data_IF_366474433923
#
_entry.id   IF_366474433923
#
_cell.length_a   1.000
_cell.length_b   1.000
_cell.length_c   1.000
_cell.angle_alpha   90.00
_cell.angle_beta   90.00
_cell.angle_gamma   90.00
#
_symmetry.space_group_name_H-M   'P 1'
#
loop_
_entity.id
_entity.type
_entity.pdbx_description
1 polymer ?
#
# COMPACT_ATOMS: atom_id res chain seq x y z
N UNK A 1 53.54 7.07 -5.81
CA UNK A 1 52.25 7.72 -4.51
C UNK A 1 51.05 7.90 -4.58
N UNK A 2 50.79 6.37 -5.44
CA UNK A 2 49.44 5.94 -5.83
C UNK A 2 49.07 4.91 -4.46
N UNK A 3 50.20 3.71 -4.28
CA UNK A 3 49.95 2.83 -2.61
C UNK A 3 49.69 3.28 -1.38
N UNK A 4 50.04 4.72 -0.98
CA UNK A 4 50.47 5.12 0.35
C UNK A 4 48.78 5.46 0.76
N UNK A 5 48.05 5.50 -0.36
CA UNK A 5 46.50 6.10 -0.44
C UNK A 5 45.58 5.10 -0.12
N UNK A 6 45.61 3.72 -0.94
CA UNK A 6 44.77 2.33 -0.58
C UNK A 6 45.58 2.11 0.35
N UNK A 7 46.92 1.89 1.19
CA UNK A 7 46.90 1.44 2.42
C UNK A 7 46.34 2.17 3.38
N UNK A 8 46.07 3.38 3.75
CA UNK A 8 45.02 4.05 4.31
C UNK A 8 43.58 3.87 4.58
N UNK A 9 43.45 3.25 3.21
CA UNK A 9 41.69 2.97 3.00
C UNK A 9 41.11 1.72 3.66
N UNK A 10 42.40 0.61 3.92
CA UNK A 10 42.21 -0.48 4.24
C UNK A 10 42.53 -0.32 6.00
N UNK A 11 43.26 0.17 6.35
CA UNK A 11 43.31 0.30 8.04
C UNK A 11 42.29 1.24 8.47
N UNK A 12 41.66 1.66 7.83
CA UNK A 12 40.33 2.91 8.46
C UNK A 12 39.22 1.81 8.43
N UNK A 13 39.12 0.65 7.69
CA UNK A 13 37.98 -0.11 7.01
C UNK A 13 37.97 -1.37 8.16
N UNK A 14 38.91 -1.42 8.65
CA UNK A 14 39.69 -2.41 9.95
C UNK A 14 39.13 -1.94 11.19
N UNK A 15 39.63 -1.22 11.29
CA UNK A 15 38.78 -0.16 12.52
C UNK A 15 37.98 0.13 12.79
N UNK A 16 36.60 -0.10 12.21
CA UNK A 16 35.89 0.23 12.30
C UNK A 16 34.70 -1.24 12.56
N UNK A 17 35.08 -2.56 12.72
CA UNK A 17 34.36 -3.79 12.78
C UNK A 17 35.05 -4.98 14.20
N UNK A 18 35.53 -3.85 15.15
CA UNK A 18 36.16 -4.78 15.93
C UNK A 18 35.25 -4.51 17.80
N UNK A 19 34.19 -4.20 17.61
CA UNK A 19 33.22 -3.44 19.14
C UNK A 19 32.06 -4.34 18.95
N UNK A 20 31.83 -5.51 18.83
CA UNK A 20 30.77 -5.86 19.11
C UNK A 20 31.58 -7.34 19.91
N UNK A 21 31.59 -7.77 21.14
CA UNK A 21 30.67 -9.15 21.98
C UNK A 21 31.21 -8.83 23.18
N UNK A 22 29.86 -9.28 23.93
CA UNK A 22 29.63 -9.89 25.36
C UNK A 22 30.99 -8.96 26.69
N UNK A 23 29.99 -8.34 27.83
CA UNK A 23 30.14 -9.34 28.74
C UNK A 23 28.52 -8.77 29.53
N UNK A 24 27.59 -9.50 30.27
CA UNK A 24 27.07 -10.13 31.46
C UNK A 24 27.13 -9.57 32.91
N UNK A 25 26.65 -8.98 33.48
CA UNK A 25 26.98 -8.72 35.03
C UNK A 25 25.08 -8.63 35.65
N UNK A 26 25.00 -8.66 36.62
CA UNK A 26 23.66 -9.85 37.29
C UNK A 26 22.88 -8.81 38.06
N UNK A 27 21.82 -9.53 38.55
CA UNK A 27 20.45 -9.13 39.24
C UNK A 27 20.94 -8.28 40.58
N UNK A 28 20.09 -7.61 41.24
CA UNK A 28 19.44 -7.39 42.74
C UNK A 28 18.70 -6.21 43.01
N UNK A 29 17.49 -6.42 43.78
CA UNK A 29 16.25 -5.75 43.53
C UNK A 29 16.24 -3.75 44.26
N UNK A 30 15.70 -3.33 43.47
CA UNK A 30 14.99 -2.80 44.92
C UNK A 30 13.01 -2.22 44.47
N UNK A 31 12.08 -2.81 44.74
CA UNK A 31 11.02 -2.03 44.36
C UNK A 31 10.30 -0.93 44.69
N UNK A 32 10.22 -0.01 44.04
CA UNK A 32 9.61 1.12 43.91
C UNK A 32 8.34 1.22 43.23
N UNK A 33 7.24 1.20 43.60
CA UNK A 33 5.99 1.46 42.69
C UNK A 33 5.50 2.93 42.28
N UNK A 34 5.40 3.34 41.17
CA UNK A 34 4.72 4.10 40.30
C UNK A 34 3.88 3.79 39.37
N UNK A 35 2.48 4.52 39.26
CA UNK A 35 1.58 3.91 38.63
C UNK A 35 1.36 4.19 37.01
N UNK A 36 0.58 3.09 36.50
CA UNK A 36 0.36 3.05 35.23
C UNK A 36 -0.64 4.70 34.56
N UNK A 37 0.29 5.05 33.80
CA UNK A 37 -0.05 6.00 32.76
C UNK A 37 -0.30 5.58 31.34
N UNK A 38 -1.52 4.55 31.76
CA UNK A 38 -3.13 4.41 31.19
C UNK A 38 -3.42 5.86 30.11
N UNK A 39 -2.59 6.38 28.73
CA UNK A 39 -3.42 6.98 27.70
C UNK A 39 -3.64 6.66 26.45
N UNK A 40 -4.16 5.81 26.07
CA UNK A 40 -4.45 5.73 24.36
C UNK A 40 -4.45 7.19 23.91
N UNK A 41 -3.82 7.27 22.84
CA UNK A 41 -3.66 8.51 21.72
C UNK A 41 -5.40 8.24 21.78
N UNK A 42 -5.91 9.93 21.85
CA UNK A 42 -7.36 10.30 21.36
C UNK A 42 -7.79 9.77 20.59
N UNK A 43 -8.72 9.03 20.42
CA UNK A 43 -9.49 8.66 19.53
C UNK A 43 -10.15 9.61 18.56
N UNK A 44 -9.43 9.88 17.62
CA UNK A 44 -10.36 10.82 16.45
C UNK A 44 -11.64 9.83 16.48
N UNK A 45 -13.08 10.61 16.35
CA UNK A 45 -14.10 10.15 16.36
C UNK A 45 -14.05 10.56 14.85
N UNK A 46 -14.13 8.49 14.24
CA UNK A 46 -14.59 8.38 13.11
C UNK A 46 -16.04 8.70 13.12
N UNK A 47 -16.20 9.93 12.41
CA UNK A 47 -17.35 9.89 11.91
C UNK A 47 -17.91 8.77 11.27
N UNK A 48 -18.83 8.30 10.97
CA UNK A 48 -19.19 7.34 9.59
C UNK A 48 -19.13 8.24 8.37
N UNK A 49 -18.30 7.68 7.66
CA UNK A 49 -18.18 8.26 6.45
C UNK A 49 -19.61 8.79 5.46
N UNK A 50 -19.03 9.75 5.11
CA UNK A 50 -20.30 10.39 4.31
C UNK A 50 -20.98 8.96 3.18
N UNK A 51 -21.85 8.97 2.73
CA UNK A 51 -22.72 8.15 2.04
C UNK A 51 -21.87 8.19 0.88
N UNK A 52 -20.94 7.11 0.04
CA UNK A 52 -20.19 6.71 -0.45
C UNK A 52 -21.10 7.15 -2.21
N UNK A 53 -20.44 8.12 -2.55
CA UNK A 53 -21.24 8.62 -3.76
C UNK A 53 -21.02 7.41 -4.93
N UNK A 54 -22.09 7.12 -4.93
CA UNK A 54 -22.56 5.96 -5.61
C UNK A 54 -22.73 6.27 -7.25
N UNK A 55 -21.35 6.84 -8.01
CA UNK A 55 -21.25 7.04 -9.54
C UNK A 55 -21.98 6.16 -10.58
N UNK A 56 -21.78 6.12 -12.01
CA UNK A 56 -21.99 5.16 -12.97
C UNK A 56 -21.23 3.85 -12.88
N UNK A 57 -22.10 2.64 -12.64
CA UNK A 57 -21.27 1.30 -12.65
C UNK A 57 -21.63 0.69 -14.34
N UNK A 58 -20.80 0.39 -14.85
CA UNK A 58 -20.56 -0.53 -15.98
C UNK A 58 -20.43 -1.37 -16.43
N UNK A 59 -19.51 -2.08 -15.37
CA UNK A 59 -18.75 -3.67 -15.19
C UNK A 59 -19.45 -4.25 -13.95
N UNK A 60 -18.53 -5.62 -14.17
CA UNK A 60 -19.82 -6.99 -12.93
C UNK A 60 -18.42 -7.11 -12.29
N UNK A 61 -18.51 -7.30 -11.56
CA UNK A 61 -17.21 -8.39 -10.42
C UNK A 61 -17.92 -9.97 -10.71
N UNK A 62 -18.64 -10.13 -10.84
CA UNK A 62 -18.59 -11.95 -11.09
C UNK A 62 -18.59 -12.00 -12.64
N UNK A 63 -17.65 -13.41 -13.23
CA UNK A 63 -18.16 -13.83 -14.24
C UNK A 63 -17.11 -15.48 -14.09
N UNK A 64 -16.58 -15.48 -15.20
CA UNK A 64 -16.57 -16.79 -15.66
C UNK A 64 -14.55 -17.03 -15.54
N UNK A 65 -13.82 -16.04 -15.20
CA UNK A 65 -12.49 -15.68 -15.38
C UNK A 65 -11.74 -16.57 -14.44
N UNK A 66 -11.33 -17.41 -14.54
CA UNK A 66 -10.82 -18.11 -13.69
C UNK A 66 -9.39 -19.02 -13.36
N UNK A 67 -8.69 -18.55 -14.93
CA UNK A 67 -7.45 -19.14 -15.75
C UNK A 67 -6.38 -18.22 -15.44
N UNK A 68 -6.31 -17.07 -14.54
CA UNK A 68 -5.44 -16.23 -14.04
C UNK A 68 -4.49 -16.53 -12.90
N UNK A 69 -3.39 -16.08 -13.03
CA UNK A 69 -2.43 -15.78 -11.68
C UNK A 69 -2.37 -14.92 -11.15
N UNK A 70 -1.90 -14.75 -9.99
CA UNK A 70 -1.37 -13.44 -9.11
C UNK A 70 -0.43 -12.98 -9.88
N UNK A 71 -0.39 -12.16 -9.75
CA UNK A 71 0.51 -10.77 -10.34
C UNK A 71 1.84 -9.92 -9.62
N UNK A 72 2.45 -9.75 -9.62
CA UNK A 72 3.78 -9.60 -8.88
C UNK A 72 3.93 -7.67 -8.98
N UNK A 73 3.94 -7.20 -8.09
CA UNK A 73 4.15 -5.75 -8.51
C UNK A 73 5.49 -5.26 -8.95
N UNK A 74 5.51 -4.05 -9.07
CA UNK A 74 4.79 -2.80 -8.84
C UNK A 74 3.86 -2.60 -10.43
N UNK A 75 3.00 -1.57 -10.12
CA UNK A 75 1.93 -1.33 -10.77
C UNK A 75 2.29 -0.49 -11.92
N UNK A 76 2.56 -0.61 -13.29
CA UNK A 76 2.21 0.23 -14.32
C UNK A 76 2.72 1.00 -14.15
N UNK A 77 3.92 2.59 -13.99
CA UNK A 77 3.21 4.07 -14.15
C UNK A 77 2.70 4.79 -15.31
N UNK A 78 2.80 4.02 -16.49
CA UNK A 78 2.63 4.21 -17.90
C UNK A 78 1.03 3.79 -18.31
N UNK A 79 0.77 2.85 -17.53
CA UNK A 79 -0.81 2.50 -17.23
C UNK A 79 -2.06 2.65 -18.44
N UNK A 80 -1.73 3.73 -18.29
CA UNK A 80 -3.07 5.32 -18.79
C UNK A 80 -2.67 4.99 -20.37
N UNK A 81 -1.53 5.36 -20.85
CA UNK A 81 -1.01 5.04 -22.11
C UNK A 81 -1.25 3.88 -22.76
N UNK A 82 -0.98 2.90 -22.09
CA UNK A 82 -1.04 1.63 -22.65
C UNK A 82 -2.66 0.74 -23.15
N UNK A 83 -3.22 0.85 -21.87
CA UNK A 83 -4.50 -0.18 -21.51
C UNK A 83 -5.92 0.67 -21.73
N UNK A 84 -6.65 0.48 -22.09
CA UNK A 84 -7.88 0.43 -22.38
C UNK A 84 -9.04 0.88 -21.54
N UNK A 85 -9.29 1.92 -20.95
CA UNK A 85 -10.70 1.85 -20.10
C UNK A 85 -11.72 1.01 -20.40
N UNK A 86 -12.05 0.07 -19.76
CA UNK A 86 -13.34 -0.78 -19.99
C UNK A 86 -14.32 -0.98 -19.61
N UNK A 87 -14.56 0.35 -18.80
CA UNK A 87 -15.92 0.61 -18.23
C UNK A 87 -15.57 1.64 -16.86
N UNK A 88 -16.73 1.51 -16.23
CA UNK A 88 -16.90 2.44 -14.35
C UNK A 88 -17.59 1.16 -13.69
N UNK A 89 -16.94 1.61 -12.51
CA UNK A 89 -17.76 1.10 -11.42
C UNK A 89 -17.59 2.32 -9.96
N UNK A 90 -18.73 2.69 -9.62
CA UNK A 90 -19.21 3.42 -8.86
C UNK A 90 -18.78 4.63 -9.31
N UNK A 91 -18.51 5.11 -10.46
CA UNK A 91 -17.67 6.02 -11.05
C UNK A 91 -16.63 6.40 -11.12
N UNK A 92 -15.88 5.03 -10.41
CA UNK A 92 -14.20 4.67 -10.75
C UNK A 92 -14.20 4.28 -12.15
N UNK A 93 -12.81 4.76 -12.72
CA UNK A 93 -12.50 3.95 -13.62
C UNK A 93 -11.70 3.29 -13.72
N UNK A 94 -12.32 1.53 -14.68
CA UNK A 94 -11.90 0.38 -14.73
C UNK A 94 -10.87 0.27 -16.20
N UNK A 95 -9.81 0.04 -16.10
CA UNK A 95 -8.43 -0.15 -17.08
C UNK A 95 -8.34 -1.75 -17.39
N UNK A 96 -8.53 -2.36 -18.32
CA UNK A 96 -8.29 -3.48 -18.70
C UNK A 96 -7.23 -3.96 -18.73
N UNK A 97 -6.15 -5.35 -19.00
CA UNK A 97 -7.48 -6.29 -19.37
C UNK A 97 -8.54 -6.70 -18.35
N UNK A 98 -9.87 -7.40 -18.09
CA UNK A 98 -10.79 -7.52 -17.25
C UNK A 98 -11.82 -8.45 -17.75
N UNK A 99 -11.42 -9.82 -16.76
CA UNK A 99 -12.07 -10.59 -16.70
C UNK A 99 -12.13 -11.12 -15.54
N UNK A 100 -13.84 -10.92 -15.12
CA UNK A 100 -13.45 -11.30 -13.38
C UNK A 100 -14.07 -13.03 -12.92
N UNK A 101 -14.00 -13.06 -11.99
CA UNK A 101 -12.98 -12.56 -10.82
C UNK A 101 -11.54 -12.70 -10.82
N UNK A 102 -11.32 -13.57 -12.19
CA UNK A 102 -9.78 -13.67 -11.64
C UNK A 102 -9.07 -12.84 -12.09
N UNK A 103 -8.82 -11.76 -12.84
CA UNK A 103 -8.55 -10.26 -13.73
C UNK A 103 -9.53 -9.48 -13.61
N UNK A 104 -9.11 -8.44 -12.64
CA UNK A 104 -9.57 -7.15 -12.47
C UNK A 104 -8.78 -5.86 -12.86
N UNK A 105 -8.00 -6.00 -13.39
CA UNK A 105 -7.09 -4.96 -13.76
C UNK A 105 -6.82 -3.60 -12.54
N UNK A 106 -6.65 -2.86 -13.68
CA UNK A 106 -6.09 -1.32 -12.46
C UNK A 106 -7.58 -0.64 -12.71
N UNK A 107 -7.79 0.04 -11.45
CA UNK A 107 -8.67 1.27 -10.91
C UNK A 107 -8.66 2.44 -10.78
N UNK A 108 -9.02 3.45 -11.12
CA UNK A 108 -9.05 4.56 -10.78
C UNK A 108 -8.22 5.39 -11.52
N UNK A 109 -8.13 7.05 -11.52
CA UNK A 109 -7.67 7.97 -12.34
C UNK A 109 -6.58 8.89 -12.10
N UNK A 110 -7.02 9.12 -10.64
CA UNK A 110 -6.03 10.14 -9.93
C UNK A 110 -5.10 9.00 -8.74
N UNK A 111 -6.30 7.89 -8.43
CA UNK A 111 -5.48 7.19 -7.19
C UNK A 111 -5.95 6.25 -7.94
N UNK A 112 -4.88 4.99 -8.36
CA UNK A 112 -4.70 4.35 -9.07
C UNK A 112 -4.59 2.85 -8.19
N UNK A 113 -5.24 1.98 -8.05
CA UNK A 113 -5.01 0.50 -7.69
C UNK A 113 -5.30 -0.77 -9.11
N UNK A 114 -4.01 -1.31 -8.84
CA UNK A 114 -4.11 -2.74 -9.46
C UNK A 114 -4.66 -3.40 -8.95
N UNK A 115 -5.97 -3.98 -8.72
CA UNK A 115 -6.14 -4.73 -8.58
C UNK A 115 -6.02 -6.16 -8.73
N UNK A 116 -4.99 -6.43 -9.71
CA UNK A 116 -4.19 -8.07 -10.33
C UNK A 116 -3.34 -7.74 -9.14
N UNK A 117 -2.78 -7.08 -8.58
CA UNK A 117 -1.26 -7.23 -7.96
C UNK A 117 -1.84 -7.04 -6.10
N UNK A 118 -3.00 -6.34 -5.60
CA UNK A 118 -3.08 -5.97 -4.43
C UNK A 118 -3.52 -7.11 -3.95
N UNK A 119 -2.81 -7.49 -2.93
CA UNK A 119 -2.96 -8.53 -1.58
C UNK A 119 -3.68 -8.18 -0.64
N UNK A 120 -4.49 -7.37 -0.56
CA UNK A 120 -5.40 -6.91 0.62
C UNK A 120 -5.12 -6.80 1.96
N UNK A 121 -3.50 -5.84 1.85
CA UNK A 121 -2.67 -5.57 2.70
C UNK A 121 -3.36 -4.26 3.97
N UNK A 122 -4.06 -3.14 3.26
CA UNK A 122 -4.69 -2.97 4.17
C UNK A 122 -3.83 -1.45 4.60
N UNK A 123 -2.06 -1.50 4.42
CA UNK A 123 -1.40 -0.37 5.11
C UNK A 123 -2.05 1.00 4.19
N UNK A 124 -2.35 0.67 3.25
CA UNK A 124 -3.39 2.15 2.23
C UNK A 124 -4.25 2.72 2.74
N UNK A 125 -5.14 1.83 3.82
CA UNK A 125 -6.23 2.34 3.70
C UNK A 125 -6.04 3.13 5.19
N UNK A 126 -5.04 2.94 6.47
CA UNK A 126 -4.45 3.18 7.39
C UNK A 126 -3.77 4.52 7.40
N UNK A 127 -2.57 4.71 6.03
CA UNK A 127 -2.10 5.67 5.80
C UNK A 127 -2.19 6.61 5.32
N UNK A 128 -3.74 6.46 4.97
CA UNK A 128 -4.45 7.38 4.33
C UNK A 128 -5.11 8.62 5.27
N UNK A 129 -4.82 9.80 5.22
CA UNK A 129 -5.39 10.77 6.42
C UNK A 129 -6.91 11.14 6.02
N UNK A 130 -7.38 11.42 4.41
CA UNK A 130 -8.76 11.65 4.49
C UNK A 130 -9.45 10.90 3.87
N UNK A 131 -9.06 9.21 4.47
CA UNK A 131 -10.24 7.87 4.27
C UNK A 131 -10.70 7.65 2.61
N UNK A 132 -9.71 7.79 1.92
CA UNK A 132 -9.85 7.76 0.41
C UNK A 132 -10.38 6.21 -0.17
N UNK A 133 -9.87 5.39 0.69
CA UNK A 133 -10.10 3.94 0.59
C UNK A 133 -11.52 3.14 1.21
N UNK A 134 -11.77 2.17 0.55
CA UNK A 134 -12.50 1.36 1.30
C UNK A 134 -12.43 -0.03 0.52
N UNK A 135 -12.99 -1.02 1.78
CA UNK A 135 -12.59 -2.34 1.05
C UNK A 135 -14.23 -3.45 0.14
N UNK A 136 -13.61 -3.36 -0.91
CA UNK A 136 -14.17 -4.10 -2.08
C UNK A 136 -13.90 -5.64 -2.01
N UNK A 137 -15.63 -6.39 -1.71
CA UNK A 137 -15.26 -7.84 -1.71
C UNK A 137 -14.71 -8.01 -3.47
N UNK A 138 -14.12 -9.23 -3.69
CA UNK A 138 -13.61 -9.54 -4.57
C UNK A 138 -13.52 -10.81 -4.83
N UNK A 139 -14.02 -12.21 -4.67
CA UNK A 139 -14.13 -13.56 -3.89
C UNK A 139 -13.90 -14.10 -5.59
N UNK A 140 -12.68 -14.72 -5.02
CA UNK A 140 -12.53 -15.35 -6.50
C UNK A 140 -11.27 -15.14 -6.80
N UNK A 141 -10.57 -14.23 -7.09
CA UNK A 141 -9.62 -13.54 -6.98
C UNK A 141 -7.88 -13.99 -6.84
N UNK A 142 -6.89 -14.86 -7.50
CA UNK A 142 -5.54 -15.34 -7.32
C UNK A 142 -5.23 -14.61 -6.05
N UNK A 143 -5.26 -13.20 -6.05
CA UNK A 143 -4.19 -12.15 -5.34
C UNK A 143 -4.62 -12.27 -3.84
N UNK A 144 -5.95 -12.05 -3.53
CA UNK A 144 -7.01 -12.00 -2.27
C UNK A 144 -8.44 -11.60 -2.65
N UNK A 145 -8.90 -11.87 -1.64
CA UNK A 145 -10.49 -11.81 -1.57
C UNK A 145 -11.19 -10.54 -1.89
N UNK A 146 -10.37 -9.63 -1.62
CA UNK A 146 -10.81 -8.38 -1.07
C UNK A 146 -9.93 -7.40 -1.60
N UNK A 147 -9.83 -5.81 -1.67
CA UNK A 147 -9.25 -4.49 -2.81
C UNK A 147 -9.76 -3.43 -1.90
N UNK A 148 -8.67 -2.87 -1.78
CA UNK A 148 -8.68 -1.68 -1.32
C UNK A 148 -9.22 -0.57 -2.63
N UNK A 149 -10.50 -0.30 -2.34
CA UNK A 149 -11.39 0.25 -3.18
C UNK A 149 -11.41 1.92 -3.07
N UNK A 150 -10.76 2.57 -4.07
CA UNK A 150 -10.40 3.88 -4.11
C UNK A 150 -11.63 5.19 -4.19
N UNK A 151 -12.96 4.56 -3.76
CA UNK A 151 -14.03 5.30 -3.98
C UNK A 151 -14.46 7.14 -3.69
N UNK A 152 -13.78 7.49 -2.76
CA UNK A 152 -13.41 8.31 -2.66
C UNK A 152 -12.20 9.09 -2.62
N UNK A 153 -11.42 9.11 -4.37
CA UNK A 153 -10.28 9.18 -5.20
C UNK A 153 -10.14 10.76 -5.42
N UNK A 154 -11.44 11.32 -5.59
CA UNK A 154 -11.80 12.70 -5.57
C UNK A 154 -11.28 13.68 -4.40
N UNK A 155 -11.19 12.94 -3.11
CA UNK A 155 -10.66 13.79 -1.72
C UNK A 155 -9.26 13.92 -1.29
N UNK A 156 -8.96 12.91 -2.63
CA UNK A 156 -7.10 12.76 -2.05
C UNK A 156 -6.12 13.60 -2.56
N UNK A 157 -5.65 14.21 -1.30
CA UNK A 157 -4.96 15.20 -1.43
C UNK A 157 -3.41 15.78 -1.39
N UNK A 158 -3.07 13.85 -2.84
CA UNK A 158 -1.82 13.47 -3.36
C UNK A 158 -0.44 13.58 -2.32
N UNK A 159 -0.74 13.13 -1.23
CA UNK A 159 0.35 13.02 -0.02
C UNK A 159 1.12 11.81 -0.37
N UNK A 160 1.21 11.11 -1.53
CA UNK A 160 2.00 9.88 -1.72
C UNK A 160 1.87 8.89 -0.73
N UNK A 161 1.61 8.87 0.02
CA UNK A 161 1.70 7.98 1.63
C UNK A 161 1.56 6.37 1.27
N UNK A 162 0.37 6.38 0.42
CA UNK A 162 -0.22 4.86 -0.16
C UNK A 162 0.65 4.43 -1.07
N UNK A 163 0.93 5.06 -1.99
CA UNK A 163 2.41 4.27 -3.14
C UNK A 163 3.22 3.79 -2.19
N UNK A 164 4.15 4.72 -0.90
CA UNK A 164 5.25 4.17 -0.02
C UNK A 164 4.86 3.20 0.56
N UNK A 165 3.76 3.04 1.22
CA UNK A 165 2.94 1.87 2.18
C UNK A 165 2.96 0.70 1.53
N UNK A 166 2.82 0.41 0.44
CA UNK A 166 1.82 -0.85 0.00
C UNK A 166 3.10 -1.42 0.07
N UNK A 167 3.30 -2.52 0.37
CA UNK A 167 4.33 -3.96 0.03
C UNK A 167 4.44 -3.97 -1.22
N UNK A 168 3.53 -4.72 -2.19
CA UNK A 168 3.56 -5.00 -3.59
C UNK A 168 3.30 -4.06 -4.33
N UNK A 169 3.86 -2.78 -3.99
CA UNK A 169 3.34 -1.64 -4.61
C UNK A 169 2.08 -1.22 -5.96
N UNK A 170 1.26 -1.77 -5.32
CA UNK A 170 0.09 -1.62 -6.46
C UNK A 170 -1.04 -0.41 -6.66
N UNK A 171 -0.35 0.69 -5.78
CA UNK A 171 -0.88 1.87 -5.98
C UNK A 171 -0.24 2.66 -6.52
N UNK A 172 -0.33 3.68 -7.60
CA UNK A 172 0.02 5.01 -7.83
C UNK A 172 -1.07 5.77 -8.27
N UNK A 173 -0.04 7.05 -7.59
CA UNK A 173 -0.99 8.08 -7.90
C UNK A 173 -0.68 9.47 -8.85
N UNK A 174 -1.48 9.87 -9.77
CA UNK A 174 -1.30 10.88 -10.42
C UNK A 174 -1.84 12.85 -9.99
N UNK A 175 -1.07 13.53 -9.75
CA UNK A 175 -0.71 14.57 -9.40
C UNK A 175 -1.89 15.36 -10.82
N UNK A 176 -3.31 15.91 -10.05
CA UNK A 176 -3.60 16.94 -11.49
C UNK A 176 -2.94 18.04 -11.26
N UNK A 177 -1.77 18.53 -12.39
CA UNK A 177 -0.73 19.71 -12.56
C UNK A 177 -1.98 20.84 -13.00
#
# INVERSE_FOLDING_TARGET
MRDVHNQLCIVKRQKTMAAQVAVSRPAAAAAAAVPAATSPPPAIPVTPGAPAAGGPTTISLSGTGTSYGKVEGPIDPKFQEKRQQVGTFQGIKVWGPYDAPGQLGIWGDFVCVDFDICVADGACIEACPVNVYEWLETPGHPASEKKAFMIREKDCIFCMACENVCPPQAVKIFNKG
#
